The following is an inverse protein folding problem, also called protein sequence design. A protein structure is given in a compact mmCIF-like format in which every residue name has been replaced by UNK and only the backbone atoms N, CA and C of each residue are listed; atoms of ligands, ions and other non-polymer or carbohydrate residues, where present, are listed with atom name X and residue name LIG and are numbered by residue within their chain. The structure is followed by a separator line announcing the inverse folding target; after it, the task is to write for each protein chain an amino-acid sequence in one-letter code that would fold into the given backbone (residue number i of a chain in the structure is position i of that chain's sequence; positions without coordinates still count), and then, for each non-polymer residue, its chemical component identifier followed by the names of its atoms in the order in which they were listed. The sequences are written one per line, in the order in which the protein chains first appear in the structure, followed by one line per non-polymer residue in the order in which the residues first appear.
data_IF_335913489305
#
_entry.id   IF_335913489305
#
_cell.length_a   1.000
_cell.length_b   1.000
_cell.length_c   1.000
_cell.angle_alpha   90.00
_cell.angle_beta   90.00
_cell.angle_gamma   90.00
#
_symmetry.space_group_name_H-M   'P 1'
#
loop_
_entity.id
_entity.type
_entity.pdbx_description
1 polymer ?
#
# COMPACT_ATOMS: atom_id res chain seq x y z
N UNK A 1 32.86 -19.84 -9.36
CA UNK A 1 32.87 -18.89 -9.92
C UNK A 1 30.78 -18.63 -9.69
N UNK A 2 30.51 -17.66 -8.61
CA UNK A 2 29.18 -17.73 -7.93
C UNK A 2 28.38 -16.71 -9.03
N UNK A 3 27.59 -17.46 -10.27
CA UNK A 3 26.35 -16.64 -10.88
C UNK A 3 25.26 -15.83 -9.91
N UNK A 4 25.33 -15.30 -9.35
CA UNK A 4 25.01 -14.33 -8.52
C UNK A 4 24.06 -13.35 -9.71
N UNK A 5 22.76 -14.15 -9.64
CA UNK A 5 22.07 -13.05 -10.70
C UNK A 5 21.55 -11.91 -9.75
N UNK A 6 21.89 -10.94 -10.19
CA UNK A 6 21.68 -9.70 -9.36
C UNK A 6 20.19 -9.76 -9.86
N UNK A 7 18.95 -9.42 -8.67
CA UNK A 7 17.35 -9.62 -9.18
C UNK A 7 17.93 -7.63 -9.92
N UNK A 8 17.42 -7.77 -11.07
CA UNK A 8 17.12 -6.44 -11.55
C UNK A 8 16.53 -5.55 -10.59
N UNK A 9 17.39 -4.38 -10.63
CA UNK A 9 17.45 -3.31 -9.27
C UNK A 9 15.47 -2.50 -9.68
N UNK A 10 14.67 -2.92 -9.02
CA UNK A 10 13.26 -2.57 -9.21
C UNK A 10 13.31 -1.09 -9.21
N UNK A 11 12.61 -0.88 -10.30
CA UNK A 11 12.35 0.52 -10.83
C UNK A 11 11.34 1.31 -10.05
N UNK A 12 11.47 1.76 -8.63
CA UNK A 12 10.72 2.61 -7.72
C UNK A 12 9.85 3.67 -8.53
N UNK A 13 10.24 3.93 -9.83
CA UNK A 13 9.49 5.01 -11.03
C UNK A 13 8.55 4.05 -11.47
N UNK A 14 8.31 2.85 -11.88
CA UNK A 14 7.52 2.22 -12.40
C UNK A 14 5.83 1.79 -11.57
N UNK A 15 7.00 1.32 -10.43
CA UNK A 15 5.61 1.13 -8.91
C UNK A 15 4.56 2.25 -8.98
N UNK A 16 5.59 3.55 -8.40
CA UNK A 16 4.45 4.53 -8.36
C UNK A 16 3.66 5.13 -9.57
N UNK A 17 4.02 4.19 -10.64
CA UNK A 17 3.39 5.37 -11.98
C UNK A 17 1.63 4.13 -11.92
N UNK A 18 2.67 2.71 -11.45
CA UNK A 18 1.65 1.48 -12.39
C UNK A 18 0.59 0.90 -11.52
N UNK A 19 1.08 1.37 -9.74
CA UNK A 19 0.22 1.32 -8.62
C UNK A 19 -1.28 1.40 -8.84
N UNK A 20 -2.28 0.82 -8.64
CA UNK A 20 -3.38 0.90 -8.31
C UNK A 20 -3.78 1.55 -7.45
N UNK A 21 -3.21 1.61 -6.33
CA UNK A 21 -3.47 1.90 -4.87
C UNK A 21 -2.18 2.74 -4.44
N UNK A 22 -2.46 3.47 -3.30
CA UNK A 22 -1.29 4.08 -2.39
C UNK A 22 -1.88 3.81 -1.00
N UNK A 23 -1.38 3.28 -0.04
CA UNK A 23 -2.01 3.88 1.03
C UNK A 23 -0.54 4.78 1.88
N UNK A 24 -1.57 5.48 2.49
CA UNK A 24 0.02 6.15 3.42
C UNK A 24 -0.56 5.85 4.70
N UNK A 25 0.50 5.33 5.47
CA UNK A 25 0.53 4.77 7.10
C UNK A 25 1.21 5.70 8.11
N UNK A 26 0.67 6.40 8.84
CA UNK A 26 0.89 6.84 10.07
C UNK A 26 1.31 6.21 11.13
N UNK A 27 2.63 6.49 11.41
CA UNK A 27 3.37 6.17 13.05
C UNK A 27 3.52 6.33 14.04
N UNK A 28 3.97 5.60 14.80
CA UNK A 28 3.38 6.18 16.92
C UNK A 28 5.07 7.18 17.19
N UNK A 29 5.76 6.68 15.83
CA UNK A 29 7.08 8.32 15.93
C UNK A 29 6.40 9.82 15.60
N UNK A 30 5.93 10.07 14.84
CA UNK A 30 4.81 10.97 14.08
C UNK A 30 5.43 10.80 12.48
N UNK A 31 5.84 9.60 11.89
CA UNK A 31 6.21 9.74 10.12
C UNK A 31 4.59 8.92 9.51
N UNK A 32 5.31 9.89 8.52
CA UNK A 32 3.62 9.09 7.26
C UNK A 32 4.30 8.66 5.95
N UNK A 33 4.46 7.98 5.82
CA UNK A 33 4.99 6.79 4.78
C UNK A 33 3.81 6.57 3.68
N UNK A 34 4.14 6.63 2.27
CA UNK A 34 3.57 6.05 1.26
C UNK A 34 3.80 4.71 0.76
N UNK A 35 3.08 3.99 0.60
CA UNK A 35 3.09 2.05 0.58
C UNK A 35 2.23 2.27 -0.99
N UNK A 36 3.25 2.01 -2.10
CA UNK A 36 2.52 1.47 -3.12
C UNK A 36 1.54 -0.04 -3.37
N UNK A 37 0.56 -0.20 -3.62
CA UNK A 37 0.43 -1.46 -4.19
C UNK A 37 1.50 -1.90 -5.50
N UNK A 38 1.65 -3.47 -5.18
CA UNK A 38 2.63 -4.23 -6.22
C UNK A 38 2.57 -4.41 -7.29
N UNK A 39 1.93 -3.80 -8.22
CA UNK A 39 1.01 -4.22 -9.45
C UNK A 39 2.00 -4.95 -10.21
N UNK A 40 3.08 -4.11 -10.31
CA UNK A 40 4.16 -4.36 -11.64
C UNK A 40 4.39 -5.81 -11.60
N UNK A 41 4.51 -5.91 -10.49
CA UNK A 41 5.43 -7.48 -9.87
C UNK A 41 4.39 -8.82 -10.20
N UNK A 42 3.19 -8.13 -10.75
CA UNK A 42 2.20 -9.08 -11.15
C UNK A 42 1.30 -9.00 -12.78
N UNK A 43 1.87 -8.28 -13.24
CA UNK A 43 1.89 -8.26 -14.87
C UNK A 43 1.70 -9.56 -15.39
N UNK A 44 0.58 -9.60 -15.83
CA UNK A 44 0.26 -10.86 -16.84
C UNK A 44 -0.61 -12.04 -15.58
N UNK A 45 -0.86 -11.35 -14.17
CA UNK A 45 -1.70 -11.92 -13.77
C UNK A 45 -2.59 -11.48 -13.01
N UNK A 46 -4.01 -11.70 -12.37
CA UNK A 46 -5.15 -11.52 -12.44
C UNK A 46 -5.35 -10.11 -11.39
N UNK A 47 -3.96 -10.03 -10.35
CA UNK A 47 -4.14 -8.96 -9.39
C UNK A 47 -3.25 -7.72 -10.07
N UNK A 48 -2.71 -7.57 -11.15
CA UNK A 48 -2.26 -6.67 -11.55
C UNK A 48 -3.71 -5.73 -12.03
N UNK A 49 -3.31 -4.56 -11.68
CA UNK A 49 -4.29 -3.72 -11.74
C UNK A 49 -6.00 -3.94 -10.80
N UNK A 50 -5.86 -4.56 -10.31
CA UNK A 50 -7.05 -4.97 -9.65
C UNK A 50 -6.97 -4.55 -8.51
N UNK A 51 -7.86 -3.02 -8.34
CA UNK A 51 -7.83 -2.84 -6.88
C UNK A 51 -8.49 -3.26 -5.88
N UNK A 52 -9.40 -4.24 -5.85
CA UNK A 52 -10.52 -4.87 -4.40
C UNK A 52 -9.29 -5.28 -3.99
N UNK A 53 -8.38 -6.46 -4.97
CA UNK A 53 -7.67 -7.04 -4.46
C UNK A 53 -6.55 -6.12 -3.36
N UNK A 54 -6.15 -5.34 -3.74
CA UNK A 54 -5.11 -4.62 -3.39
C UNK A 54 -5.45 -3.31 -1.73
N UNK A 55 -6.99 -3.27 -2.14
CA UNK A 55 -7.18 -2.53 -1.18
C UNK A 55 -7.55 -3.66 0.36
N UNK A 56 -8.04 -5.17 -0.29
CA UNK A 56 -8.01 -6.04 1.42
C UNK A 56 -6.35 -6.36 1.65
N UNK A 57 -5.89 -6.92 0.86
CA UNK A 57 -4.05 -6.45 1.11
C UNK A 57 -3.80 -5.45 2.00
N UNK A 58 -4.39 -4.23 1.47
CA UNK A 58 -4.02 -3.23 2.53
C UNK A 58 -4.29 -3.21 3.85
N UNK A 59 -5.65 -3.60 3.81
CA UNK A 59 -6.60 -2.99 4.98
C UNK A 59 -5.57 -4.21 6.31
N UNK A 60 -5.41 -5.84 5.93
CA UNK A 60 -4.92 -6.71 6.48
C UNK A 60 -3.62 -6.48 7.36
N UNK A 61 -2.60 -5.33 5.80
CA UNK A 61 -1.45 -4.74 6.76
C UNK A 61 -1.41 -4.25 7.32
N UNK A 62 -2.19 -2.94 7.38
CA UNK A 62 -2.24 -1.88 8.58
C UNK A 62 -3.21 -2.63 9.95
N UNK A 63 -4.17 -3.18 9.64
CA UNK A 63 -4.57 -4.07 10.57
C UNK A 63 -4.12 -4.73 11.70
N UNK A 64 -3.35 -5.41 10.99
CA UNK A 64 -2.53 -6.52 11.75
C UNK A 64 -0.63 -6.48 11.91
N UNK A 65 -0.87 -4.82 11.41
CA UNK A 65 0.76 -4.33 11.46
C UNK A 65 1.70 -5.79 10.95
N UNK A 66 1.47 -5.95 9.93
CA UNK A 66 1.77 -7.22 9.41
C UNK A 66 3.20 -7.14 8.70
N UNK A 67 3.66 -5.49 8.26
CA UNK A 67 4.82 -5.64 7.61
C UNK A 67 5.94 -5.66 8.84
N UNK A 68 7.52 -5.83 8.54
CA UNK A 68 8.23 -6.12 9.44
C UNK A 68 8.79 -4.60 9.73
N UNK A 69 8.79 -4.20 10.97
CA UNK A 69 8.86 -2.42 11.59
C UNK A 69 7.25 -1.89 11.81
N UNK A 70 6.51 -2.72 11.06
CA UNK A 70 5.40 -1.97 11.02
C UNK A 70 4.78 -2.26 12.59
N UNK A 71 4.70 -3.78 13.16
CA UNK A 71 4.31 -4.34 14.09
C UNK A 71 4.42 -3.03 15.82
N UNK A 72 3.08 -2.90 15.93
CA UNK A 72 3.15 -1.75 17.13
C UNK A 72 2.84 -0.60 17.00
N UNK A 73 3.32 -0.28 15.74
CA UNK A 73 3.53 0.84 15.69
C UNK A 73 2.95 1.29 14.74
N UNK A 74 1.83 1.21 14.13
CA UNK A 74 0.42 2.23 12.93
C UNK A 74 -0.40 2.71 13.98
N UNK A 75 -0.68 3.89 13.66
CA UNK A 75 -1.77 5.02 14.42
C UNK A 75 -3.14 5.03 13.87
N UNK A 76 -2.75 4.97 12.44
CA UNK A 76 -3.54 5.51 11.38
C UNK A 76 -2.92 5.02 10.24
N UNK A 77 -3.88 4.76 9.07
CA UNK A 77 -3.55 4.12 8.12
C UNK A 77 -4.85 4.67 6.79
N UNK A 78 -4.53 5.55 5.68
CA UNK A 78 -5.70 5.99 4.64
C UNK A 78 -5.34 5.46 3.14
N UNK A 79 -6.50 4.53 2.69
CA UNK A 79 -5.82 4.28 1.26
C UNK A 79 -6.76 4.70 0.23
N UNK A 80 -5.89 4.97 -1.00
CA UNK A 80 -6.20 6.10 -2.32
C UNK A 80 -6.16 4.98 -3.42
N UNK A 81 -6.90 5.53 -3.97
CA UNK A 81 -6.64 5.31 -5.50
C UNK A 81 -5.11 5.86 -6.01
N UNK A 82 -4.35 4.92 -6.90
CA UNK A 82 -3.28 6.17 -7.30
C UNK A 82 -3.36 6.46 -9.14
N UNK A 83 -3.20 7.47 -9.33
CA UNK A 83 -3.49 7.76 -10.53
C UNK A 83 -2.11 8.39 -11.31
N UNK A 84 -1.63 7.20 -11.84
CA UNK A 84 -0.04 7.80 -12.21
C UNK A 84 1.18 8.02 -11.43
N UNK A 85 1.08 7.84 -9.93
CA UNK A 85 1.89 8.21 -9.07
C UNK A 85 1.36 9.34 -7.85
N UNK A 86 0.06 10.08 -8.43
CA UNK A 86 -0.53 11.17 -8.28
C UNK A 86 -1.64 10.89 -6.87
N UNK A 87 -2.22 10.65 -5.66
CA UNK A 87 -3.05 10.14 -4.86
C UNK A 87 -4.54 10.77 -5.57
N UNK A 88 -5.48 10.02 -5.70
CA UNK A 88 -6.74 10.01 -5.82
C UNK A 88 -7.40 10.23 -4.91
N UNK A 89 -8.74 9.50 -5.03
CA UNK A 89 -9.95 9.75 -3.92
C UNK A 89 -9.54 8.71 -2.95
N UNK A 90 -9.50 9.04 -1.29
CA UNK A 90 -9.35 8.08 -0.45
C UNK A 90 -10.67 6.87 -0.66
N UNK A 91 -10.45 5.79 -0.25
CA UNK A 91 -11.47 4.94 -0.20
C UNK A 91 -11.66 3.84 1.20
N UNK A 92 -10.56 4.09 1.79
CA UNK A 92 -10.35 3.24 3.27
C UNK A 92 -9.67 4.18 4.20
N UNK A 93 -10.05 4.03 5.30
CA UNK A 93 -9.38 4.69 6.80
C UNK A 93 -9.48 3.66 7.59
N UNK A 94 -8.60 3.68 8.55
CA UNK A 94 -7.86 2.75 9.75
C UNK A 94 -7.54 3.83 10.90
N UNK A 95 -8.08 3.61 11.84
CA UNK A 95 -7.68 4.32 13.11
C UNK A 95 -7.18 3.42 13.92
N UNK A 96 -6.27 3.17 14.86
CA UNK A 96 -5.78 2.20 16.02
C UNK A 96 -7.05 2.64 17.01
N UNK A 97 -7.40 1.52 17.34
CA UNK A 97 -8.92 1.54 18.60
C UNK A 97 -9.72 1.83 18.22
N UNK A 98 -10.01 2.51 17.22
CA UNK A 98 -11.59 2.56 16.26
C UNK A 98 -12.01 1.54 15.49
N UNK A 99 -10.71 1.04 14.45
CA UNK A 99 -10.98 -0.41 13.58
C UNK A 99 -10.96 0.72 11.86
N UNK A 100 -11.46 -0.20 10.62
CA UNK A 100 -11.85 0.83 9.81
C UNK A 100 -12.74 1.64 9.83
N UNK A 101 -13.15 3.19 9.36
CA UNK A 101 -14.06 3.85 9.33
C UNK A 101 -14.56 3.43 7.45
N UNK A 102 -15.77 4.03 7.97
CA UNK A 102 -17.06 4.16 6.61
C UNK A 102 -16.68 5.18 6.06
N UNK A 103 -16.25 5.55 4.41
CA UNK A 103 -15.89 6.40 4.13
C UNK A 103 -17.25 6.96 3.34
N UNK A 104 -18.20 6.61 3.56
CA UNK A 104 -19.80 7.00 2.46
C UNK A 104 -19.69 8.38 2.07
N UNK A 105 -20.06 8.88 1.13
CA UNK A 105 -19.45 9.94 0.36
C UNK A 105 -20.18 11.28 0.84
N UNK A 106 -19.54 12.13 1.54
CA UNK A 106 -19.95 13.53 1.65
C UNK A 106 -20.01 14.28 0.38
#
# INVERSE_FOLDING_TARGET
MSNRQEKPAFDATALKAEASLVAIVHFVDGNKRPFYSGDVRYRGKWQHGNSAYWLQYWKYRIEHEACDGWKGRVVEGAIFENHNGTRGKRIAQFVKGKGWIDIDNN
#
